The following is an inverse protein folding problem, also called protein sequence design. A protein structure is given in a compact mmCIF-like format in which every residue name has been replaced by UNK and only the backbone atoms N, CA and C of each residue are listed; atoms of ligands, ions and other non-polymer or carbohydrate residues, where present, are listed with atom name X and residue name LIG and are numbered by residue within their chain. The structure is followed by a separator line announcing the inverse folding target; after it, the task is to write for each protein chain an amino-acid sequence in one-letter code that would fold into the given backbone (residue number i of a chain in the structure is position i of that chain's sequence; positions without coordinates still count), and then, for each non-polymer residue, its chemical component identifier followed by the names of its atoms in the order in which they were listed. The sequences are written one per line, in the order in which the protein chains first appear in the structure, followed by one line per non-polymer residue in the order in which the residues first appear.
data_IF_812913027158
#
_entry.id   IF_812913027158
#
_cell.length_a   1.000
_cell.length_b   1.000
_cell.length_c   1.000
_cell.angle_alpha   90.00
_cell.angle_beta   90.00
_cell.angle_gamma   90.00
#
_symmetry.space_group_name_H-M   'P 1'
#
loop_
_entity.id
_entity.type
_entity.pdbx_description
1 polymer ?
#
# COMPACT_ATOMS: atom_id res chain seq x y z
N UNK A 1 -0.81 -18.74 -37.67
CA UNK A 1 -0.10 -18.21 -36.89
C UNK A 1 -1.17 -19.54 -35.75
N UNK A 2 -0.96 -20.48 -35.42
CA UNK A 2 -1.37 -21.84 -34.67
C UNK A 2 -1.97 -21.48 -33.67
N UNK A 3 -2.99 -22.09 -33.27
CA UNK A 3 -3.76 -21.92 -31.65
C UNK A 3 -2.73 -21.73 -30.58
N UNK A 4 -2.02 -21.24 -30.10
CA UNK A 4 -1.44 -20.89 -29.61
C UNK A 4 -2.63 -20.79 -27.92
N UNK A 5 -3.19 -22.09 -27.19
CA UNK A 5 -3.28 -21.64 -25.51
C UNK A 5 -4.27 -20.78 -25.30
N UNK A 6 -5.17 -21.32 -25.50
CA UNK A 6 -6.73 -20.67 -25.15
C UNK A 6 -7.03 -21.20 -23.51
N UNK A 7 -5.54 -21.47 -22.82
CA UNK A 7 -6.30 -22.07 -21.64
C UNK A 7 -5.92 -21.18 -20.80
N UNK A 8 -5.13 -19.94 -20.80
CA UNK A 8 -4.22 -19.14 -19.83
C UNK A 8 -4.31 -17.30 -20.53
N UNK A 9 -5.88 -16.57 -19.93
CA UNK A 9 -6.30 -15.79 -20.49
C UNK A 9 -6.90 -15.12 -19.55
N UNK A 10 -7.57 -14.22 -19.75
CA UNK A 10 -8.80 -13.01 -19.01
C UNK A 10 -10.23 -14.13 -18.67
N UNK A 11 -10.21 -14.98 -19.40
CA UNK A 11 -12.11 -15.93 -18.97
C UNK A 11 -11.21 -16.94 -18.17
N UNK A 12 -9.94 -17.07 -17.83
CA UNK A 12 -9.43 -18.24 -16.88
C UNK A 12 -9.24 -17.54 -15.16
N UNK A 13 -9.00 -16.27 -15.48
CA UNK A 13 -8.83 -15.33 -14.35
C UNK A 13 -10.05 -15.24 -14.08
N UNK A 14 -11.36 -14.66 -14.66
CA UNK A 14 -12.06 -14.21 -14.05
C UNK A 14 -13.02 -15.41 -13.79
N UNK A 15 -12.91 -16.64 -14.12
CA UNK A 15 -13.41 -17.98 -13.57
C UNK A 15 -12.78 -18.21 -12.09
N UNK A 16 -11.27 -18.41 -11.94
CA UNK A 16 -10.79 -17.99 -10.78
C UNK A 16 -11.47 -17.02 -9.96
N UNK A 17 -10.76 -15.51 -9.78
CA UNK A 17 -11.76 -14.75 -9.02
C UNK A 17 -13.29 -14.75 -8.65
N UNK A 18 -14.17 -15.30 -9.31
CA UNK A 18 -15.52 -15.46 -9.02
C UNK A 18 -16.04 -16.98 -8.65
N UNK A 19 -15.13 -18.17 -8.34
CA UNK A 19 -15.53 -18.94 -7.86
C UNK A 19 -14.49 -19.39 -6.74
N UNK A 20 -13.83 -18.54 -6.27
CA UNK A 20 -13.08 -18.45 -4.96
C UNK A 20 -14.22 -18.44 -3.72
N UNK A 21 -13.90 -19.33 -3.01
CA UNK A 21 -14.75 -19.78 -2.14
C UNK A 21 -13.87 -19.49 -0.79
N UNK A 22 -14.79 -19.18 0.41
CA UNK A 22 -13.86 -19.15 1.59
C UNK A 22 -12.95 -20.79 2.08
N UNK A 23 -13.53 -21.46 2.00
CA UNK A 23 -12.55 -23.11 1.72
C UNK A 23 -11.47 -22.96 0.98
N UNK A 24 -11.54 -22.36 -0.58
CA UNK A 24 -9.83 -22.49 -1.10
C UNK A 24 -8.95 -22.06 -0.86
N UNK A 25 -9.02 -20.76 0.30
CA UNK A 25 -8.73 -19.29 0.60
C UNK A 25 -7.13 -20.67 1.72
N UNK A 26 -5.73 -20.94 1.47
CA UNK A 26 -5.05 -20.83 2.58
C UNK A 26 -5.36 -20.49 3.55
N UNK A 27 -4.94 -20.89 5.06
CA UNK A 27 -5.06 -20.34 6.31
C UNK A 27 -3.65 -19.13 6.00
N UNK A 28 -3.05 -19.31 5.70
CA UNK A 28 -1.50 -18.14 5.22
C UNK A 28 -2.10 -17.30 4.69
N UNK A 29 -3.04 -17.46 3.51
CA UNK A 29 -2.98 -16.43 2.88
C UNK A 29 -4.16 -15.40 3.82
N UNK A 30 -5.27 -16.16 4.40
CA UNK A 30 -6.20 -15.40 5.18
C UNK A 30 -5.76 -14.63 6.48
N UNK A 31 -4.76 -15.15 6.78
CA UNK A 31 -3.80 -14.12 7.85
C UNK A 31 -2.97 -13.23 7.15
N UNK A 32 -2.50 -13.22 6.26
CA UNK A 32 -2.07 -12.42 5.45
C UNK A 32 -2.69 -11.33 5.02
N UNK A 33 -4.37 -11.72 4.68
CA UNK A 33 -5.37 -10.76 4.15
C UNK A 33 -5.55 -10.01 5.46
N UNK A 34 -6.14 -10.19 6.76
CA UNK A 34 -6.49 -9.72 7.70
C UNK A 34 -5.44 -8.53 7.98
N UNK A 35 -4.13 -8.89 7.81
CA UNK A 35 -2.90 -8.38 8.53
C UNK A 35 -2.72 -7.04 7.45
N UNK A 36 -2.87 -7.43 5.67
CA UNK A 36 -3.06 -5.84 5.08
C UNK A 36 -3.99 -5.12 5.05
N UNK A 37 -5.45 -6.07 5.21
CA UNK A 37 -6.48 -4.78 5.95
C UNK A 37 -6.59 -4.20 7.21
N UNK A 38 -5.88 -4.90 8.04
CA UNK A 38 -5.52 -3.96 9.39
C UNK A 38 -4.43 -2.92 9.37
N UNK A 39 -3.62 -3.11 8.62
CA UNK A 39 -2.97 -1.85 7.78
C UNK A 39 -3.13 -1.19 7.29
N UNK A 40 -4.27 -1.45 6.00
CA UNK A 40 -4.57 -0.14 4.93
C UNK A 40 -5.97 0.05 5.68
N UNK A 41 -6.16 -0.05 7.08
CA UNK A 41 -7.35 0.84 7.64
C UNK A 41 -6.60 1.49 8.38
N UNK A 42 -5.48 0.92 9.54
CA UNK A 42 -4.62 2.16 10.24
C UNK A 42 -4.06 3.42 9.60
N UNK A 43 -4.19 3.21 8.17
CA UNK A 43 -2.83 4.23 7.18
C UNK A 43 -3.83 4.93 6.70
N UNK A 44 -5.12 4.93 6.83
CA UNK A 44 -6.36 5.28 5.76
C UNK A 44 -7.08 6.24 7.33
N UNK A 45 -6.88 5.75 8.64
CA UNK A 45 -7.50 6.74 9.83
C UNK A 45 -6.37 8.04 9.50
N UNK A 46 -4.74 7.59 9.68
CA UNK A 46 -4.15 8.94 10.12
C UNK A 46 -4.15 9.45 8.39
N UNK A 47 -4.69 9.18 7.59
CA UNK A 47 -4.82 9.93 6.24
C UNK A 47 -5.90 10.57 5.97
N UNK A 48 -6.57 10.01 6.75
CA UNK A 48 -7.95 10.94 6.85
C UNK A 48 -8.14 12.22 6.64
N UNK A 49 -7.61 12.81 7.69
CA UNK A 49 -6.71 14.28 8.25
C UNK A 49 -5.72 14.91 7.17
N UNK A 50 -4.91 13.82 6.71
CA UNK A 50 -4.30 14.01 5.75
C UNK A 50 -4.18 15.48 4.45
N UNK A 51 -3.65 16.51 4.20
CA UNK A 51 -3.92 17.31 2.90
C UNK A 51 -4.20 16.47 2.04
N UNK A 52 -3.87 15.22 1.39
CA UNK A 52 -4.82 14.18 0.02
C UNK A 52 -6.30 13.98 0.46
N UNK A 53 -6.74 13.60 1.67
CA UNK A 53 -7.65 13.04 2.02
C UNK A 53 -8.62 13.93 2.57
N UNK A 54 -8.34 15.00 3.25
CA UNK A 54 -8.95 16.72 3.34
C UNK A 54 -9.41 16.81 1.63
N UNK A 55 -8.80 17.21 1.27
CA UNK A 55 -8.75 18.00 -0.92
C UNK A 55 -10.14 16.20 -1.21
N UNK A 56 -9.39 15.37 -0.86
CA UNK A 56 -10.56 14.48 -1.70
C UNK A 56 -12.05 14.14 -1.39
N UNK A 57 -11.91 14.89 0.27
CA UNK A 57 -13.27 14.73 0.87
C UNK A 57 -13.88 15.87 0.62
N UNK A 58 -13.46 17.02 0.60
CA UNK A 58 -13.69 18.62 0.00
C UNK A 58 -14.25 18.69 -1.67
N UNK A 59 -13.56 18.20 -2.53
CA UNK A 59 -13.60 17.54 -3.44
C UNK A 59 -14.72 16.76 -3.79
N UNK A 60 -15.88 16.18 -3.39
CA UNK A 60 -16.87 15.33 -3.29
C UNK A 60 -18.18 16.29 -2.57
N UNK A 61 -18.01 17.20 -1.63
CA UNK A 61 -19.18 17.68 -0.79
C UNK A 61 -19.01 17.67 0.43
N UNK A 62 -17.74 16.77 1.01
CA UNK A 62 -18.05 16.43 2.88
C UNK A 62 -17.48 17.70 3.30
N UNK A 63 -18.93 17.88 4.17
CA UNK A 63 -18.41 18.97 4.94
C UNK A 63 -19.98 20.29 4.93
N UNK A 64 -20.79 19.43 3.69
CA UNK A 64 -22.26 20.65 3.32
C UNK A 64 -23.09 20.07 4.90
N UNK A 65 -22.96 19.18 5.38
CA UNK A 65 -23.93 18.62 6.69
C UNK A 65 -24.65 17.41 5.96
N UNK A 66 -24.57 16.92 4.85
CA UNK A 66 -25.30 16.03 4.45
C UNK A 66 -24.66 14.74 5.22
N UNK A 67 -25.50 14.49 6.40
CA UNK A 67 -25.65 12.86 6.31
C UNK A 67 -26.55 12.05 5.74
N UNK A 68 -26.38 11.02 5.08
CA UNK A 68 -27.38 10.65 4.22
C UNK A 68 -26.94 9.61 3.19
N UNK A 69 -25.03 9.37 2.85
CA UNK A 69 -24.69 8.03 2.26
C UNK A 69 -24.91 6.80 2.87
N UNK A 70 -24.55 5.91 1.82
CA UNK A 70 -24.62 4.67 1.86
C UNK A 70 -23.51 4.49 2.31
N UNK A 71 -22.35 4.69 2.51
CA UNK A 71 -20.83 4.14 2.90
C UNK A 71 -20.27 4.90 3.82
N UNK A 72 -19.51 4.77 5.13
CA UNK A 72 -18.81 5.32 5.98
C UNK A 72 -17.34 6.02 5.29
N UNK A 73 -17.31 6.94 5.95
CA UNK A 73 -15.71 7.72 6.14
C UNK A 73 -14.92 7.12 7.25
N UNK A 74 -13.75 6.76 6.93
CA UNK A 74 -12.72 6.00 7.99
C UNK A 74 -12.26 7.39 8.37
N UNK A 75 -12.11 7.26 10.14
CA UNK A 75 -12.17 8.32 10.43
C UNK A 75 -12.68 9.79 10.72
N UNK A 76 -13.77 9.68 10.35
CA UNK A 76 -14.75 11.02 10.09
C UNK A 76 -16.22 10.85 10.19
N UNK A 77 -16.90 11.56 10.60
CA UNK A 77 -18.37 11.34 10.88
C UNK A 77 -19.28 11.14 10.04
N UNK A 78 -18.65 11.32 8.83
CA UNK A 78 -19.20 11.31 7.68
C UNK A 78 -19.62 10.33 6.79
N UNK A 79 -20.69 9.97 6.40
CA UNK A 79 -21.38 8.76 5.23
C UNK A 79 -21.52 9.65 3.97
N UNK A 80 -21.10 8.80 3.12
CA UNK A 80 -20.85 9.47 1.42
C UNK A 80 -21.52 8.46 0.43
N UNK A 81 -22.15 9.16 -0.26
CA UNK A 81 -22.51 7.67 -1.88
C UNK A 81 -21.19 6.73 -2.10
N UNK A 82 -21.43 5.46 -2.21
CA UNK A 82 -20.88 4.47 -2.04
C UNK A 82 -19.24 5.15 -2.92
N UNK A 83 -19.50 5.39 -4.43
CA UNK A 83 -18.50 5.80 -5.36
C UNK A 83 -17.73 6.90 -4.46
N UNK A 84 -17.93 7.94 -3.87
CA UNK A 84 -17.05 9.31 -3.43
C UNK A 84 -16.49 8.10 -2.20
N UNK A 85 -17.15 7.51 -1.23
CA UNK A 85 -16.52 7.09 0.05
C UNK A 85 -15.27 6.17 -0.28
N UNK A 86 -15.83 5.19 -1.79
CA UNK A 86 -14.24 4.68 -1.60
C UNK A 86 -13.15 5.45 -2.61
N UNK A 87 -13.31 6.64 -3.05
CA UNK A 87 -12.62 7.51 -3.61
C UNK A 87 -12.02 8.32 -2.21
N UNK A 88 -12.38 8.70 -1.64
CA UNK A 88 -12.23 9.24 -0.19
C UNK A 88 -11.34 8.53 0.55
N UNK A 89 -11.43 6.95 0.73
CA UNK A 89 -11.06 6.56 1.72
C UNK A 89 -9.71 5.61 1.18
N UNK A 90 -10.13 5.11 0.03
CA UNK A 90 -8.39 5.00 -0.64
C UNK A 90 -7.60 6.32 -1.06
N UNK A 91 -8.02 7.48 -1.42
CA UNK A 91 -7.11 8.62 -1.14
C UNK A 91 -6.48 8.61 0.07
N UNK A 92 -7.32 8.78 1.08
CA UNK A 92 -6.75 8.67 2.26
C UNK A 92 -5.63 7.35 2.80
N UNK A 93 -5.72 6.04 2.59
CA UNK A 93 -5.10 5.43 2.86
C UNK A 93 -3.83 5.29 2.20
N UNK A 94 -3.80 6.50 0.94
CA UNK A 94 -2.47 6.21 -0.21
C UNK A 94 -1.77 8.00 0.60
N UNK A 95 -2.32 8.39 1.48
CA UNK A 95 -2.22 10.03 1.23
C UNK A 95 -0.53 10.36 2.45
N UNK A 96 -0.17 9.21 2.81
CA UNK A 96 0.64 9.69 3.93
C UNK A 96 2.12 8.55 3.23
N UNK A 97 2.29 7.98 1.89
CA UNK A 97 2.99 7.06 1.39
C UNK A 97 3.41 5.68 2.73
N UNK A 98 2.57 5.42 3.74
CA UNK A 98 2.69 4.70 4.83
C UNK A 98 1.89 3.23 4.91
N UNK A 99 1.13 3.09 3.43
CA UNK A 99 0.42 1.80 3.07
C UNK A 99 1.72 1.14 2.49
N UNK A 100 0.97 -0.57 2.38
CA UNK A 100 2.16 -1.45 2.46
C UNK A 100 2.11 -1.58 0.81
N UNK A 101 3.43 -2.03 0.40
CA UNK A 101 4.26 -2.25 -0.92
C UNK A 101 4.06 -3.58 -1.65
N UNK A 102 4.34 -4.29 -2.59
CA UNK A 102 4.55 -5.52 -3.27
C UNK A 102 5.38 -5.39 -4.46
N UNK A 103 7.09 -5.81 -4.17
CA UNK A 103 7.66 -5.27 -5.37
C UNK A 103 7.87 -7.00 -6.15
N UNK A 104 7.38 -8.04 -5.55
CA UNK A 104 7.58 -9.39 -6.69
C UNK A 104 6.47 -9.65 -7.30
N UNK A 105 5.06 -9.08 -6.96
CA UNK A 105 3.89 -8.71 -7.90
C UNK A 105 3.79 -7.55 -8.66
N UNK A 106 3.32 -6.58 -8.06
CA UNK A 106 3.19 -5.71 -8.68
C UNK A 106 3.38 -4.22 -7.94
N UNK A 107 4.67 -3.81 -8.87
CA UNK A 107 5.84 -2.96 -8.17
C UNK A 107 4.94 -1.56 -8.21
N UNK A 108 4.43 -1.17 -6.76
CA UNK A 108 3.35 -0.44 -6.28
C UNK A 108 2.36 -0.87 -4.82
N UNK A 109 1.27 -0.32 -4.56
CA UNK A 109 0.83 -0.82 -3.40
C UNK A 109 -0.80 -1.61 -3.76
N UNK A 110 -0.62 -2.68 -3.33
CA UNK A 110 -1.47 -3.61 -3.54
C UNK A 110 -2.93 -3.57 -2.93
N UNK A 111 -2.63 -3.39 -1.62
CA UNK A 111 -4.31 -3.18 -0.96
C UNK A 111 -4.78 -2.05 -0.46
N UNK A 112 -4.29 -1.14 -0.92
CA UNK A 112 -5.03 0.62 -0.72
C UNK A 112 -6.27 0.59 -1.69
N UNK A 113 -5.97 0.05 -3.20
CA UNK A 113 -6.82 0.11 -3.97
C UNK A 113 -8.06 -1.11 -3.94
N UNK A 114 -7.82 -1.92 -3.02
CA UNK A 114 -9.30 -3.06 -2.93
C UNK A 114 -10.02 -2.60 -1.54
N UNK A 115 -9.34 -2.46 -0.31
CA UNK A 115 -9.61 -2.49 0.91
C UNK A 115 -10.73 -1.50 0.97
N UNK A 116 -10.74 -0.16 0.46
CA UNK A 116 -11.51 1.01 0.81
C UNK A 116 -12.76 0.33 -0.40
N UNK A 117 -12.56 0.12 -1.57
CA UNK A 117 -13.92 -0.82 -1.98
C UNK A 117 -14.70 -2.25 -0.89
N UNK A 118 -14.04 -2.55 -0.70
CA UNK A 118 -14.50 -4.03 0.36
C UNK A 118 -14.96 -3.40 1.45
N UNK A 119 -14.98 -2.77 2.23
CA UNK A 119 -14.96 -2.37 3.44
C UNK A 119 -16.42 -1.61 2.52
N UNK A 120 -16.74 -0.66 2.17
CA UNK A 120 -17.22 0.58 1.37
C UNK A 120 -18.55 -0.46 0.91
N UNK A 121 -18.84 -2.00 0.05
CA UNK A 121 -19.31 -2.49 -0.46
C UNK A 121 -20.03 -3.76 0.71
N UNK A 122 -19.28 -3.90 0.94
CA UNK A 122 -19.05 -5.29 2.26
C UNK A 122 -20.38 -4.24 3.72
N UNK A 123 -20.23 -2.99 3.50
CA UNK A 123 -21.33 -2.43 4.70
C UNK A 123 -21.98 -2.17 4.03
N UNK A 124 -22.57 -2.48 2.65
CA UNK A 124 -23.81 -2.43 1.73
C UNK A 124 -24.28 -3.49 1.73
N UNK A 125 -23.56 -4.45 1.36
CA UNK A 125 -24.12 -5.71 1.97
C UNK A 125 -24.78 -6.19 2.86
N UNK A 126 -23.60 -6.26 3.83
CA UNK A 126 -24.04 -7.09 5.18
C UNK A 126 -22.93 -7.97 5.35
N UNK A 127 -21.87 -7.94 4.48
CA UNK A 127 -21.01 -8.94 4.53
C UNK A 127 -20.11 -9.24 5.29
N UNK A 128 -19.86 -10.33 5.40
CA UNK A 128 -19.17 -11.41 6.96
C UNK A 128 -17.33 -10.87 6.60
N UNK A 129 -16.37 -10.67 7.74
CA UNK A 129 -14.97 -10.68 7.50
C UNK A 129 -14.88 -11.92 6.08
N UNK A 130 -14.94 -13.12 6.57
CA UNK A 130 -14.82 -14.37 5.76
C UNK A 130 -14.87 -13.97 4.16
N UNK A 131 -15.88 -13.14 3.78
CA UNK A 131 -16.47 -12.93 2.69
C UNK A 131 -15.27 -11.68 2.37
N UNK A 132 -14.99 -10.53 2.86
CA UNK A 132 -14.22 -9.38 2.61
C UNK A 132 -12.63 -10.53 2.82
N UNK A 133 -12.04 -11.03 3.42
CA UNK A 133 -10.87 -12.02 3.49
C UNK A 133 -10.61 -12.96 1.85
N UNK A 134 -12.04 -13.36 1.57
CA UNK A 134 -11.73 -14.44 0.19
C UNK A 134 -12.15 -13.36 -1.16
N UNK A 135 -12.83 -12.09 -1.21
CA UNK A 135 -12.72 -10.86 -1.97
C UNK A 135 -11.52 -10.06 -1.98
N UNK A 136 -10.54 -10.15 -0.53
CA UNK A 136 -9.65 -9.69 -1.02
C UNK A 136 -8.29 -10.35 -1.56
N UNK A 137 -8.34 -11.87 -0.96
CA UNK A 137 -7.24 -12.86 -2.20
C UNK A 137 -7.73 -12.63 -3.42
N UNK A 138 -8.86 -12.92 -3.29
CA UNK A 138 -9.31 -12.67 -5.27
C UNK A 138 -8.54 -11.43 -6.04
N UNK A 139 -8.92 -10.32 -5.68
CA UNK A 139 -8.17 -9.40 -6.61
C UNK A 139 -6.91 -9.02 -5.76
N UNK A 140 -6.13 -9.63 -4.85
CA UNK A 140 -4.85 -9.56 -5.04
C UNK A 140 -4.56 -10.68 -5.48
N UNK A 141 -4.82 -11.66 -5.98
CA UNK A 141 -4.05 -12.32 -6.99
C UNK A 141 -4.04 -12.32 -8.70
N UNK A 142 -5.21 -11.37 -8.74
CA UNK A 142 -5.92 -11.13 -9.92
C UNK A 142 -4.84 -9.54 -10.22
N UNK A 143 -4.54 -8.30 -9.67
CA UNK A 143 -3.41 -8.06 -9.59
C UNK A 143 -1.88 -8.55 -10.29
N UNK A 144 -1.61 -9.34 -9.35
CA UNK A 144 -0.48 -10.27 -9.56
C UNK A 144 -0.50 -10.63 -10.84
N UNK A 145 -1.39 -11.77 -11.68
CA UNK A 145 -1.56 -12.28 -12.45
C UNK A 145 -1.54 -11.17 -13.84
N UNK A 146 -2.10 -10.21 -13.59
CA UNK A 146 -2.09 -9.38 -14.27
C UNK A 146 -0.69 -7.99 -14.61
N UNK A 147 -0.34 -7.62 -13.55
CA UNK A 147 1.67 -7.33 -13.62
C UNK A 147 2.30 -8.35 -14.30
N UNK A 148 2.42 -9.27 -13.79
CA UNK A 148 3.93 -10.03 -14.25
C UNK A 148 3.57 -10.26 -15.83
N UNK A 149 3.11 -10.04 -16.78
CA UNK A 149 3.73 -9.50 -18.52
C UNK A 149 4.21 -8.46 -18.61
N UNK A 150 4.16 -7.64 -17.82
CA UNK A 150 4.15 -5.95 -17.86
C UNK A 150 5.53 -5.51 -16.89
N UNK A 151 5.28 -6.03 -15.90
CA UNK A 151 6.86 -5.59 -14.98
C UNK A 151 7.95 -6.21 -15.60
N UNK A 152 8.87 -5.50 -15.35
CA UNK A 152 9.21 -4.19 -14.85
C UNK A 152 8.84 -3.05 -15.80
N UNK A 153 8.60 -3.16 -17.49
CA UNK A 153 8.61 -2.59 -18.19
C UNK A 153 7.59 -1.17 -18.68
N UNK A 154 6.29 -1.41 -17.61
CA UNK A 154 5.61 -0.62 -17.21
C UNK A 154 5.96 0.45 -16.36
N UNK A 155 6.34 -0.28 -15.07
CA UNK A 155 6.50 0.70 -14.18
C UNK A 155 7.76 2.06 -14.41
N UNK A 156 8.65 1.11 -14.98
CA UNK A 156 10.15 1.80 -15.66
C UNK A 156 9.31 3.14 -16.41
N UNK A 157 8.44 2.75 -17.79
CA UNK A 157 7.48 3.38 -18.81
C UNK A 157 7.38 4.60 -18.16
N UNK A 158 7.09 4.65 -17.02
CA UNK A 158 6.62 5.70 -16.28
C UNK A 158 5.29 5.94 -15.55
N UNK A 159 4.34 4.74 -15.89
CA UNK A 159 2.80 4.29 -15.36
C UNK A 159 3.25 3.73 -13.60
N UNK A 160 2.03 4.29 -12.85
CA UNK A 160 1.86 4.02 -11.35
C UNK A 160 0.91 2.52 -11.26
N UNK A 161 1.45 1.61 -10.84
CA UNK A 161 1.12 0.18 -11.09
C UNK A 161 0.06 0.12 -10.17
N UNK A 162 0.15 0.63 -8.94
CA UNK A 162 -0.71 0.79 -7.76
C UNK A 162 -2.31 1.30 -8.51
N UNK A 163 -2.59 2.51 -8.85
CA UNK A 163 -3.68 2.79 -10.21
C UNK A 163 -3.77 1.78 -11.22
N UNK A 164 -2.85 1.87 -12.28
CA UNK A 164 -3.14 0.81 -13.60
C UNK A 164 -3.70 -0.18 -13.53
N UNK A 165 -3.19 -0.88 -12.52
CA UNK A 165 -2.70 -2.15 -11.88
C UNK A 165 -3.95 -2.45 -11.02
N UNK A 166 -3.97 -1.50 -10.22
CA UNK A 166 -5.00 -2.01 -8.99
C UNK A 166 -6.52 -1.91 -9.07
N UNK A 167 -6.73 -0.77 -10.37
CA UNK A 167 -7.76 -1.31 -10.50
C UNK A 167 -8.46 -2.52 -11.26
N UNK A 168 -7.34 -3.18 -11.71
CA UNK A 168 -8.46 -4.55 -11.71
C UNK A 168 -8.34 -5.46 -10.58
N UNK A 169 -7.38 -5.01 -9.48
CA UNK A 169 -7.86 -6.09 -8.25
C UNK A 169 -9.07 -5.53 -7.24
N UNK A 170 -9.29 -4.10 -7.48
CA UNK A 170 -10.65 -3.90 -6.96
C UNK A 170 -11.77 -4.27 -7.69
N UNK A 171 -11.89 -4.06 -8.83
CA UNK A 171 -12.44 -4.87 -9.79
C UNK A 171 -12.95 -6.29 -9.55
N UNK A 172 -12.37 -6.97 -9.54
CA UNK A 172 -12.10 -8.45 -9.13
C UNK A 172 -12.28 -9.18 -7.89
N UNK A 173 -12.21 -7.91 -6.36
CA UNK A 173 -12.26 -8.04 -5.04
C UNK A 173 -14.18 -7.65 -5.17
N UNK A 174 -14.57 -6.55 -5.53
CA UNK A 174 -15.85 -6.30 -5.51
C UNK A 174 -16.87 -7.06 -6.03
N UNK A 175 -16.18 -7.88 -7.53
CA UNK A 175 -17.00 -8.65 -8.42
C UNK A 175 -17.26 -9.70 -7.49
N UNK A 176 -16.07 -10.75 -6.82
CA UNK A 176 -16.19 -11.87 -5.86
C UNK A 176 -17.50 -11.71 -4.63
N UNK A 177 -16.63 -10.10 -4.22
CA UNK A 177 -17.84 -9.88 -3.05
C UNK A 177 -19.73 -10.26 -3.31
N UNK A 178 -19.39 -9.44 -4.13
CA UNK A 178 -21.20 -9.52 -5.32
C UNK A 178 -21.75 -10.74 -5.40
N UNK A 179 -20.94 -11.92 -5.67
CA UNK A 179 -21.42 -13.40 -6.21
C UNK A 179 -21.88 -13.07 -7.49
N UNK A 180 -20.57 -12.40 -8.30
CA UNK A 180 -20.60 -12.60 -9.93
C UNK A 180 -20.40 -13.59 -10.67
N UNK A 181 -21.15 -14.13 -11.75
CA UNK A 181 -20.83 -15.30 -12.25
C UNK A 181 -19.43 -15.06 -13.12
N UNK A 182 -18.96 -16.30 -13.84
CA UNK A 182 -17.73 -15.98 -14.16
C UNK A 182 -17.38 -15.27 -15.69
N UNK A 183 -18.65 -15.05 -16.46
CA UNK A 183 -18.93 -14.36 -17.48
C UNK A 183 -18.92 -12.55 -17.39
N UNK A 184 -20.06 -12.63 -16.03
CA UNK A 184 -20.12 -10.87 -15.26
C UNK A 184 -18.49 -10.87 -15.18
N UNK A 185 -17.83 -11.65 -14.40
CA UNK A 185 -16.53 -10.81 -13.55
C UNK A 185 -15.47 -11.07 -14.94
N UNK A 186 -15.47 -11.69 -15.70
CA UNK A 186 -14.76 -11.47 -17.39
C UNK A 186 -15.48 -9.51 -17.69
N UNK A 187 -16.71 -9.48 -17.60
CA UNK A 187 -17.01 -8.42 -18.34
C UNK A 187 -16.64 -7.08 -17.44
N UNK A 188 -16.39 -8.06 -16.03
CA UNK A 188 -16.15 -6.54 -14.87
C UNK A 188 -14.33 -6.05 -15.22
N UNK A 189 -14.01 -7.25 -16.07
CA UNK A 189 -12.21 -7.02 -15.63
C UNK A 189 -12.00 -6.32 -16.97
N UNK A 190 -12.96 -6.58 -18.40
CA UNK A 190 -12.37 -6.09 -19.59
C UNK A 190 -13.39 -4.84 -20.00
N UNK A 191 -14.46 -3.90 -18.43
CA UNK A 191 -14.36 -2.86 -18.78
C UNK A 191 -13.58 -2.00 -17.93
N UNK A 192 -12.91 -3.01 -16.63
CA UNK A 192 -11.93 -2.18 -16.26
C UNK A 192 -10.77 -1.91 -16.67
N UNK A 193 -10.10 -2.41 -18.00
CA UNK A 193 -9.24 -2.68 -19.12
C UNK A 193 -9.59 -0.73 -19.53
N UNK A 194 -10.13 -0.06 -19.61
CA UNK A 194 -10.59 0.87 -20.10
C UNK A 194 -10.88 2.57 -19.23
N UNK A 195 -10.09 1.67 -17.98
CA UNK A 195 -10.06 2.79 -17.06
C UNK A 195 -8.57 3.26 -16.19
N UNK A 196 -6.97 2.00 -16.59
CA UNK A 196 -6.33 2.79 -16.07
C UNK A 196 -5.33 3.63 -16.37
N UNK A 197 -5.83 4.52 -15.58
CA UNK A 197 -4.49 5.65 -15.40
C UNK A 197 -3.56 5.86 -14.27
N UNK A 198 -2.32 6.64 -14.58
CA UNK A 198 -1.75 7.53 -12.93
C UNK A 198 -0.36 7.49 -13.95
N UNK A 199 0.53 8.65 -13.36
CA UNK A 199 1.69 8.63 -14.34
C UNK A 199 2.83 8.98 -12.66
N UNK A 200 3.95 8.03 -12.79
CA UNK A 200 4.95 8.64 -12.18
C UNK A 200 5.40 10.24 -11.65
N UNK A 201 5.30 10.70 -13.00
CA UNK A 201 5.58 12.56 -12.36
C UNK A 201 4.45 13.16 -11.46
N UNK A 202 4.00 12.39 -11.03
CA UNK A 202 2.99 12.91 -10.02
C UNK A 202 3.54 12.48 -8.64
N UNK A 203 4.31 11.65 -8.63
CA UNK A 203 5.35 11.52 -7.44
C UNK A 203 5.49 12.77 -6.68
N UNK A 204 5.49 12.41 -5.13
CA UNK A 204 6.10 13.78 -4.35
C UNK A 204 4.72 15.10 -4.83
N UNK A 205 3.56 14.58 -5.07
CA UNK A 205 2.55 15.70 -4.94
C UNK A 205 1.37 14.86 -4.26
N UNK A 206 0.00 15.59 -4.46
CA UNK A 206 -1.10 14.90 -3.40
C UNK A 206 -2.10 14.12 -4.78
N UNK A 207 -1.33 14.44 -5.58
CA UNK A 207 -2.42 13.84 -7.14
C UNK A 207 -1.50 12.11 -6.97
N UNK A 208 -0.26 11.57 -6.35
CA UNK A 208 -0.08 10.33 -6.00
C UNK A 208 -1.49 9.55 -5.23
N UNK A 209 -1.65 10.17 -4.28
CA UNK A 209 -2.64 9.34 -3.46
C UNK A 209 -4.11 9.33 -4.20
N UNK A 210 -4.41 10.45 -5.07
CA UNK A 210 -5.61 10.11 -5.63
C UNK A 210 -5.08 9.37 -6.94
N UNK A 211 -4.28 9.09 -7.25
CA UNK A 211 -4.40 7.73 -8.23
C UNK A 211 -4.97 6.57 -7.40
N UNK A 212 -4.44 5.92 -6.11
CA UNK A 212 -5.29 4.68 -5.46
C UNK A 212 -6.86 5.23 -5.41
N UNK A 213 -7.20 6.20 -5.12
CA UNK A 213 -8.50 6.78 -5.18
C UNK A 213 -9.17 6.19 -6.08
N UNK A 214 -8.93 6.87 -7.56
CA UNK A 214 -9.28 6.70 -8.72
C UNK A 214 -9.20 5.23 -9.24
N UNK A 215 -8.58 3.98 -8.91
CA UNK A 215 -8.59 2.84 -9.00
C UNK A 215 -9.39 2.19 -8.43
N UNK A 216 -9.54 2.72 -7.11
CA UNK A 216 -10.73 1.79 -6.05
C UNK A 216 -11.54 1.96 -7.02
N UNK A 217 -12.05 3.37 -6.95
CA UNK A 217 -13.51 3.75 -7.53
C UNK A 217 -13.46 3.21 -8.81
N UNK A 218 -12.60 3.38 -9.68
CA UNK A 218 -13.11 2.89 -11.13
C UNK A 218 -13.30 1.94 -11.29
N UNK A 219 -12.31 0.13 -10.32
CA UNK A 219 -12.62 -1.04 -10.16
C UNK A 219 -14.26 -1.34 -9.37
N UNK A 220 -14.25 -0.19 -8.78
CA UNK A 220 -15.64 -0.57 -8.23
C UNK A 220 -16.62 -0.47 -8.72
N UNK A 221 -16.68 0.95 -9.54
CA UNK A 221 -17.44 1.40 -11.59
C UNK A 221 -17.59 0.04 -12.25
N UNK A 222 -16.50 -0.61 -12.44
CA UNK A 222 -16.54 -1.76 -13.29
C UNK A 222 -17.09 -2.87 -12.59
N UNK A 223 -17.09 -3.47 -12.13
CA UNK A 223 -18.13 -4.69 -11.17
C UNK A 223 -19.21 -4.18 -11.34
N UNK A 224 -19.73 -2.95 -10.46
CA UNK A 224 -20.91 -2.88 -10.66
C UNK A 224 -21.95 -2.73 -11.90
N UNK A 225 -21.07 -2.20 -12.82
CA UNK A 225 -21.78 -2.27 -13.93
C UNK A 225 -21.73 -3.61 -14.36
N UNK A 226 -21.06 -4.27 -14.62
CA UNK A 226 -21.24 -5.32 -15.21
C UNK A 226 -21.86 -6.90 -14.09
N UNK A 227 -22.34 -6.69 -12.73
CA UNK A 227 -23.28 -6.49 -12.17
C UNK A 227 -24.60 -5.94 -12.94
N UNK A 228 -24.65 -5.38 -13.39
CA UNK A 228 -25.99 -4.30 -14.45
C UNK A 228 -26.27 -5.13 -15.63
N UNK A 229 -25.12 -6.03 -15.91
CA UNK A 229 -25.45 -6.43 -17.64
C UNK A 229 -24.76 -5.72 -18.44
N UNK A 230 -23.56 -4.77 -17.87
CA UNK A 230 -22.66 -4.32 -18.69
C UNK A 230 -21.66 -5.13 -19.70
N UNK A 231 -21.71 -5.07 -20.97
CA UNK A 231 -20.73 -5.83 -21.73
C UNK A 231 -19.16 -5.26 -22.08
N UNK A 232 -18.33 -6.23 -22.23
CA UNK A 232 -16.50 -5.30 -23.01
C UNK A 232 -16.32 -6.64 -23.65
N UNK A 233 -15.55 -5.83 -24.88
CA UNK A 233 -14.75 -6.77 -25.64
C UNK A 233 -14.17 -7.73 -25.21
N UNK A 234 -13.89 -8.85 -25.01
CA UNK A 234 -13.45 -10.29 -24.88
C UNK A 234 -11.86 -10.03 -24.91
N UNK A 235 -11.65 -9.58 -25.88
CA UNK A 235 -10.00 -9.16 -26.06
C UNK A 235 -9.05 -7.55 -25.05
N UNK A 236 -10.30 -7.19 -24.15
CA UNK A 236 -9.89 -5.82 -24.00
C UNK A 236 -8.55 -5.54 -22.95
N UNK A 237 -8.28 -7.00 -22.63
CA UNK A 237 -6.94 -7.13 -21.72
C UNK A 237 -5.87 -7.60 -22.74
N UNK A 238 -6.34 -9.06 -22.94
CA UNK A 238 -5.14 -10.26 -23.55
C UNK A 238 -5.46 -10.38 -25.14
N UNK A 239 -6.01 -9.16 -25.44
CA UNK A 239 -6.28 -9.46 -26.87
C UNK A 239 -5.29 -8.34 -28.01
N UNK A 240 -4.50 -7.89 -29.40
CA UNK A 240 -4.34 -7.25 -30.04
C UNK A 240 -5.02 -5.55 -29.87
N UNK A 241 -3.76 -4.95 -29.59
CA UNK A 241 -3.72 -3.60 -28.82
C UNK A 241 -5.31 -3.46 -27.48
N UNK A 242 -5.27 -4.73 -26.92
CA UNK A 242 -5.66 -4.73 -25.61
C UNK A 242 -4.24 -3.91 -24.74
N UNK A 243 -5.29 -4.38 -23.11
CA UNK A 243 -4.15 -3.61 -21.58
C UNK A 243 -2.42 -4.18 -21.78
N UNK A 244 -2.78 -5.36 -22.21
CA UNK A 244 -1.07 -6.00 -22.48
C UNK A 244 -0.31 -5.24 -23.51
N UNK A 245 -0.44 -4.84 -24.62
CA UNK A 245 -0.01 -4.31 -25.16
C UNK A 245 0.06 -2.88 -25.28
N UNK A 246 -0.98 -2.25 -24.41
CA UNK A 246 -0.57 -0.39 -24.11
C UNK A 246 0.38 -0.26 -23.11
N UNK A 247 0.52 -0.93 -22.11
CA UNK A 247 0.70 -0.81 -21.27
C UNK A 247 2.04 -1.37 -20.65
N UNK A 248 2.55 -2.20 -21.53
CA UNK A 248 3.92 -3.02 -21.36
C UNK A 248 5.50 -2.46 -21.30
N UNK A 249 5.07 -1.06 -21.67
CA UNK A 249 6.78 -0.19 -21.90
C UNK A 249 6.78 -0.47 -23.07
N UNK A 250 8.49 -0.57 -23.59
CA UNK A 250 9.38 -0.66 -24.54
C UNK A 250 9.59 -2.12 -24.58
N UNK A 251 8.95 -3.02 -24.29
CA UNK A 251 8.69 -4.51 -24.38
C UNK A 251 7.95 -4.99 -25.04
N UNK A 252 7.88 -6.31 -25.28
CA UNK A 252 7.07 -7.24 -25.60
C UNK A 252 6.18 -7.92 -24.00
N UNK A 253 4.59 -7.92 -24.21
CA UNK A 253 4.51 -8.40 -22.80
C UNK A 253 4.62 -10.01 -22.99
N UNK A 254 5.31 -10.27 -21.68
CA UNK A 254 5.97 -11.41 -21.62
C UNK A 254 4.69 -12.86 -20.87
N UNK A 255 3.67 -13.10 -21.89
CA UNK A 255 2.39 -13.86 -21.55
C UNK A 255 3.12 -15.02 -21.00
N UNK A 256 4.18 -15.72 -21.14
CA UNK A 256 4.66 -16.55 -20.09
C UNK A 256 5.13 -16.79 -19.12
N UNK A 257 5.03 -15.41 -18.42
CA UNK A 257 5.25 -14.98 -16.81
C UNK A 257 3.82 -14.93 -16.01
N UNK A 258 2.62 -15.30 -16.95
CA UNK A 258 1.58 -15.61 -16.48
C UNK A 258 1.60 -16.87 -15.04
N UNK A 259 1.29 -16.68 -13.88
CA UNK A 259 1.34 -17.71 -12.82
C UNK A 259 -0.21 -18.43 -12.80
N UNK A 260 0.17 -19.38 -12.34
CA UNK A 260 -1.14 -20.52 -12.61
C UNK A 260 -1.74 -20.21 -11.01
N UNK A 261 -2.93 -20.31 -11.60
CA UNK A 261 -4.40 -19.36 -10.47
C UNK A 261 -4.72 -21.48 -9.84
N UNK A 262 -4.87 -20.81 -8.86
CA UNK A 262 -5.48 -22.15 -7.35
C UNK A 262 -4.59 -22.96 -7.14
N UNK A 263 -3.48 -22.90 -7.45
CA UNK A 263 -2.32 -23.71 -7.16
C UNK A 263 -1.10 -23.20 -6.33
N UNK A 264 -0.43 -22.33 -6.51
CA UNK A 264 0.05 -20.81 -5.83
C UNK A 264 -0.93 -20.01 -5.56
N UNK A 265 0.07 -19.23 -4.62
CA UNK A 265 -1.07 -17.99 -3.99
C UNK A 265 0.36 -17.00 -3.82
N UNK A 266 0.16 -15.93 -4.96
CA UNK A 266 1.00 -14.67 -4.60
C UNK A 266 0.89 -13.97 -3.42
N UNK A 267 -0.03 -14.06 -3.05
CA UNK A 267 -0.12 -13.43 -1.32
C UNK A 267 0.69 -14.12 0.07
N UNK A 268 1.11 -15.42 -0.38
CA UNK A 268 1.97 -16.08 0.36
C UNK A 268 3.20 -16.05 -0.28
N UNK A 269 3.18 -16.47 -1.72
CA UNK A 269 5.11 -16.25 -2.13
C UNK A 269 5.60 -15.38 -2.30
N UNK A 270 4.72 -14.31 -3.34
CA UNK A 270 5.15 -13.06 -3.58
C UNK A 270 4.76 -11.99 -2.57
N UNK A 271 3.75 -11.97 -1.63
CA UNK A 271 3.51 -11.36 -0.82
C UNK A 271 3.27 -9.77 -0.75
N UNK A 272 3.09 -9.54 0.82
CA UNK A 272 2.97 -7.58 0.51
C UNK A 272 3.91 -7.57 1.87
N UNK A 273 4.84 -6.30 1.66
CA UNK A 273 5.92 -5.58 2.67
C UNK A 273 5.00 -4.88 3.21
N UNK A 274 5.10 -4.31 4.51
CA UNK A 274 4.26 -3.49 5.28
C UNK A 274 5.36 -2.84 5.78
N UNK A 275 5.17 -1.11 5.09
CA UNK A 275 6.06 -0.12 5.86
C UNK A 275 5.92 0.26 7.40
N UNK A 276 6.77 -0.01 7.87
CA UNK A 276 7.10 0.10 9.44
C UNK A 276 7.69 1.49 9.50
N UNK A 277 7.91 2.34 9.01
CA UNK A 277 8.37 4.13 9.24
C UNK A 277 7.12 4.83 7.97
N UNK A 278 6.76 6.20 8.74
CA UNK A 278 5.29 6.50 7.47
C UNK A 278 6.53 7.54 6.53
N UNK A 279 7.48 6.92 5.56
CA UNK A 279 8.67 7.91 4.99
C UNK A 279 9.08 7.10 3.94
N UNK A 280 9.78 7.51 2.88
CA UNK A 280 10.64 6.84 1.74
C UNK A 280 11.34 5.48 2.49
N UNK A 281 10.77 4.49 1.51
CA UNK A 281 10.77 3.00 1.63
C UNK A 281 12.88 2.85 1.71
N UNK A 282 13.56 3.79 0.85
CA UNK A 282 14.97 3.45 1.13
C UNK A 282 15.75 4.16 2.06
N UNK A 283 14.73 4.47 3.56
CA UNK A 283 15.59 4.45 4.40
C UNK A 283 14.80 3.54 5.38
N UNK A 284 14.23 2.68 5.06
CA UNK A 284 13.70 1.42 6.29
C UNK A 284 14.66 1.14 7.00
N UNK A 285 15.79 0.56 5.46
CA UNK A 285 16.61 -0.42 6.73
C UNK A 285 17.83 0.28 6.95
N UNK A 286 17.67 1.54 7.08
CA UNK A 286 18.99 2.45 7.80
C UNK A 286 18.28 2.93 9.03
N UNK A 287 16.90 3.52 9.18
CA UNK A 287 16.38 3.63 10.19
C UNK A 287 16.39 2.40 11.17
N UNK A 288 16.08 1.33 10.41
CA UNK A 288 16.21 -0.03 11.84
C UNK A 288 17.63 -0.20 12.28
N UNK A 289 18.52 -0.25 11.03
CA UNK A 289 19.89 -0.16 11.72
C UNK A 289 20.12 0.70 12.48
N UNK A 290 20.51 2.22 12.46
CA UNK A 290 20.38 2.87 13.53
C UNK A 290 19.60 3.12 14.84
N UNK A 291 18.21 2.37 14.84
CA UNK A 291 17.81 1.94 16.39
C UNK A 291 18.55 0.63 16.51
N UNK A 292 18.50 0.06 15.96
CA UNK A 292 19.31 -1.15 16.88
C UNK A 292 20.93 -1.30 17.11
N UNK A 293 21.94 -0.25 16.66
CA UNK A 293 22.98 0.02 16.90
C UNK A 293 22.96 1.34 18.58
N UNK A 294 21.67 1.92 18.63
CA UNK A 294 21.51 2.43 19.64
C UNK A 294 21.47 1.92 21.16
N UNK A 295 20.17 1.25 20.58
CA UNK A 295 19.77 0.27 21.39
C UNK A 295 21.06 -1.01 22.37
N UNK A 296 21.66 -1.83 21.20
CA UNK A 296 22.48 -2.01 21.52
C UNK A 296 24.20 -1.57 22.39
N UNK A 297 24.20 -0.34 22.53
CA UNK A 297 25.33 0.28 22.62
C UNK A 297 25.24 1.11 23.52
N UNK A 298 23.80 1.59 24.07
CA UNK A 298 22.95 2.24 24.67
C UNK A 298 23.36 4.10 24.31
N UNK A 299 23.74 3.93 23.13
CA UNK A 299 23.62 5.72 22.30
C UNK A 299 22.64 6.86 23.30
N UNK A 300 23.60 7.74 23.04
CA UNK A 300 22.66 9.09 23.19
C UNK A 300 23.02 10.23 22.40
N UNK A 301 22.28 11.04 21.96
CA UNK A 301 22.69 12.09 20.82
C UNK A 301 23.71 12.80 20.99
N UNK A 302 24.09 12.77 22.17
CA UNK A 302 25.33 13.64 23.03
C UNK A 302 26.84 12.79 22.42
N UNK A 303 26.88 11.60 22.35
CA UNK A 303 27.85 10.70 22.54
C UNK A 303 27.94 10.65 20.93
N UNK A 304 27.40 10.93 19.82
CA UNK A 304 27.67 10.67 18.84
C UNK A 304 28.25 12.21 17.64
N UNK A 305 29.38 11.26 17.03
CA UNK A 305 30.33 12.38 16.76
C UNK A 305 30.47 12.49 14.67
N UNK A 306 30.04 11.01 13.89
CA UNK A 306 29.72 11.05 12.93
C UNK A 306 28.77 9.90 13.01
N UNK A 307 27.84 10.05 11.82
CA UNK A 307 26.95 8.95 11.23
C UNK A 307 27.44 8.38 10.21
N UNK A 308 27.72 7.39 9.14
CA UNK A 308 27.40 7.28 7.77
C UNK A 308 26.79 6.28 7.44
N UNK A 309 26.05 6.71 6.62
CA UNK A 309 24.86 6.04 5.78
C UNK A 309 25.19 5.58 4.65
N UNK A 310 25.39 4.26 4.09
CA UNK A 310 26.14 3.65 2.83
C UNK A 310 24.53 3.19 2.50
N UNK A 311 24.04 3.61 1.20
CA UNK A 311 23.02 2.71 0.52
C UNK A 311 23.08 3.31 -1.23
N UNK A 312 22.38 2.57 -1.97
CA UNK A 312 22.32 2.55 -3.20
C UNK A 312 21.90 4.04 -3.80
N UNK A 313 22.38 4.08 -4.95
CA UNK A 313 21.80 5.11 -5.68
C UNK A 313 20.73 5.48 -6.04
N UNK A 314 19.89 5.00 -6.29
CA UNK A 314 18.27 4.90 -6.29
C UNK A 314 18.10 5.84 -5.23
N UNK A 315 18.77 5.40 -3.96
CA UNK A 315 18.49 5.67 -2.32
C UNK A 315 18.82 7.62 -2.44
N UNK A 316 19.81 7.49 -2.81
CA UNK A 316 20.46 9.33 -3.29
C UNK A 316 19.91 9.90 -3.92
N UNK A 317 18.89 9.29 -5.13
CA UNK A 317 18.20 9.88 -6.14
C UNK A 317 16.70 10.27 -5.06
N UNK A 318 16.59 9.28 -4.48
CA UNK A 318 15.00 9.83 -4.19
C UNK A 318 15.18 10.60 -2.52
N UNK A 319 16.23 11.00 -2.19
CA UNK A 319 16.31 11.56 -0.93
C UNK A 319 16.96 12.58 -0.89
N UNK A 320 16.61 13.42 -1.43
CA UNK A 320 16.76 14.59 -2.10
C UNK A 320 17.18 15.86 -1.39
N UNK A 321 16.49 15.39 0.29
CA UNK A 321 16.34 16.50 1.56
C UNK A 321 18.04 16.52 2.31
N UNK A 322 18.75 17.23 2.42
CA UNK A 322 19.83 17.22 3.18
C UNK A 322 19.15 17.81 4.62
N UNK A 323 18.80 19.10 4.34
CA UNK A 323 18.25 20.03 5.56
C UNK A 323 16.93 20.30 5.39
N UNK A 324 15.56 19.21 5.52
CA UNK A 324 14.49 19.70 5.27
C UNK A 324 13.51 20.57 6.55
N UNK A 325 12.40 21.55 5.95
CA UNK A 325 12.19 22.28 6.33
C UNK A 325 10.86 22.20 6.55
N UNK A 326 10.42 21.18 6.20
CA UNK A 326 8.41 20.51 6.28
C UNK A 326 8.88 19.18 6.34
N UNK A 327 7.90 18.59 7.15
CA UNK A 327 7.55 17.11 7.47
C UNK A 327 7.55 16.44 6.41
N UNK A 328 6.66 17.10 5.04
CA UNK A 328 6.92 16.27 3.89
C UNK A 328 8.31 16.37 3.26
N UNK A 329 9.66 17.25 3.65
CA UNK A 329 10.47 17.04 2.73
C UNK A 329 11.38 16.19 3.97
N UNK A 330 11.00 15.88 5.03
CA UNK A 330 11.94 15.40 5.99
C UNK A 330 11.16 13.85 6.13
N UNK A 331 10.45 13.23 5.65
CA UNK A 331 9.98 11.53 5.08
C UNK A 331 11.15 11.52 3.79
N UNK A 332 11.56 12.46 2.99
CA UNK A 332 12.55 12.17 2.11
C UNK A 332 14.07 12.43 2.41
N UNK A 333 14.65 13.04 3.54
CA UNK A 333 15.58 12.86 4.22
C UNK A 333 16.49 12.20 4.81
N UNK A 334 17.40 11.81 4.66
CA UNK A 334 18.30 10.52 5.52
C UNK A 334 18.72 10.79 6.67
N UNK A 335 19.40 12.40 6.47
CA UNK A 335 20.37 13.16 7.99
C UNK A 335 19.19 12.95 9.11
N UNK A 336 18.28 13.52 8.50
CA UNK A 336 17.22 13.99 9.44
C UNK A 336 16.46 12.73 10.05
N UNK A 337 15.96 11.45 9.26
CA UNK A 337 15.35 10.03 9.76
C UNK A 337 16.48 9.52 10.56
N UNK A 338 17.27 9.28 10.76
CA UNK A 338 18.72 9.35 11.31
C UNK A 338 18.52 10.04 12.51
N UNK A 339 19.14 10.89 12.28
CA UNK A 339 18.68 11.87 13.90
C UNK A 339 17.69 11.94 14.09
N UNK A 340 16.45 11.41 14.13
CA UNK A 340 15.32 10.97 14.97
C UNK A 340 15.35 9.65 15.34
N UNK A 341 15.80 8.38 14.70
CA UNK A 341 15.71 7.24 14.82
C UNK A 341 16.60 6.89 15.94
N UNK A 342 17.87 7.95 16.20
CA UNK A 342 19.15 7.74 17.22
C UNK A 342 18.11 8.48 18.29
N UNK A 343 18.07 9.91 18.24
CA UNK A 343 17.07 10.74 19.61
C UNK A 343 16.01 10.37 20.17
N UNK A 344 15.28 9.62 19.37
CA UNK A 344 13.86 8.97 19.62
C UNK A 344 13.97 7.64 19.88
N UNK A 345 14.66 6.80 19.43
CA UNK A 345 14.47 5.03 19.05
C UNK A 345 13.43 4.92 18.67
N UNK A 346 12.82 5.90 17.63
CA UNK A 346 11.49 5.52 17.33
C UNK A 346 11.62 6.88 16.04
N UNK A 347 10.71 6.01 14.61
CA UNK A 347 10.29 7.17 13.85
C UNK A 347 9.13 6.97 13.19
N UNK A 348 8.14 7.52 14.00
CA UNK A 348 6.79 7.23 14.01
C UNK A 348 5.84 8.76 13.45
N UNK A 349 4.53 8.99 13.10
CA UNK A 349 4.02 9.92 12.24
C UNK A 349 4.40 10.85 13.08
N UNK A 350 4.30 11.27 14.32
CA UNK A 350 4.89 13.10 15.22
C UNK A 350 6.15 13.18 15.15
N UNK A 351 6.99 12.25 14.32
CA UNK A 351 8.55 12.64 13.93
C UNK A 351 8.22 13.69 12.35
N UNK A 352 7.06 13.86 12.04
CA UNK A 352 7.44 14.91 10.61
C UNK A 352 6.20 16.17 11.36
N UNK A 353 5.86 16.07 12.54
CA UNK A 353 5.16 17.49 12.74
C UNK A 353 5.73 18.51 12.45
N UNK A 354 5.56 19.64 12.77
CA UNK A 354 6.29 20.96 12.08
C UNK A 354 7.37 21.60 13.76
N UNK A 355 6.79 21.30 15.07
CA UNK A 355 7.46 21.41 16.43
C UNK A 355 8.46 20.51 16.49
N UNK A 356 8.18 19.24 15.75
CA UNK A 356 9.27 17.75 15.51
C UNK A 356 10.51 18.01 14.59
N UNK A 357 10.12 18.86 13.89
CA UNK A 357 11.39 19.06 12.71
C UNK A 357 12.89 19.55 13.28
N UNK A 358 12.21 20.58 14.72
CA UNK A 358 13.72 21.16 15.08
C UNK A 358 14.30 20.99 16.32
N UNK A 359 13.50 19.63 16.66
CA UNK A 359 14.30 19.24 18.12
C UNK A 359 15.57 19.16 18.14
N UNK A 360 16.03 19.93 19.08
CA UNK A 360 17.49 20.03 19.62
C UNK A 360 18.17 18.68 19.40
N UNK A 361 17.93 17.64 19.91
CA UNK A 361 18.34 16.15 20.05
C UNK A 361 18.64 15.74 18.26
N UNK A 362 17.43 15.83 17.75
CA UNK A 362 17.52 15.11 16.40
C UNK A 362 18.90 16.12 15.77
N UNK A 363 18.49 17.61 15.52
CA UNK A 363 18.97 18.48 14.92
C UNK A 363 20.23 17.98 15.29
N UNK A 364 20.89 17.76 16.34
CA UNK A 364 22.71 17.25 16.63
C UNK A 364 23.21 16.59 16.18
N UNK A 365 22.11 15.59 15.93
CA UNK A 365 22.70 14.41 15.48
C UNK A 365 22.54 14.08 13.93
N UNK A 366 21.34 15.10 13.34
CA UNK A 366 21.63 15.08 11.78
C UNK A 366 22.77 16.04 11.43
N UNK A 367 23.09 17.24 11.68
CA UNK A 367 23.88 17.66 11.60
C UNK A 367 25.42 16.85 11.62
N UNK A 368 25.84 15.59 12.05
CA UNK A 368 26.79 14.68 12.01
C UNK A 368 26.21 13.34 10.91
N UNK A 369 25.38 13.47 10.29
CA UNK A 369 24.90 12.07 9.11
C UNK A 369 25.13 12.60 7.98
N UNK A 370 26.35 11.62 7.28
CA UNK A 370 26.09 11.73 5.65
C UNK A 370 25.67 10.55 4.89
N UNK A 371 25.30 10.65 3.88
CA UNK A 371 24.47 9.82 2.81
C UNK A 371 25.77 9.20 1.74
N UNK A 372 26.25 8.59 1.56
CA UNK A 372 27.24 7.60 0.78
C UNK A 372 26.44 6.51 -0.13
N UNK A 373 26.94 6.81 -1.63
CA UNK A 373 26.39 5.82 -2.42
C UNK A 373 27.33 4.72 -2.29
N UNK A 374 26.79 3.29 -2.60
CA UNK A 374 27.42 1.91 -2.71
C UNK A 374 27.23 2.03 -4.12
N UNK A 375 28.77 1.77 -4.92
CA UNK A 375 28.27 1.79 -6.43
C UNK A 375 28.61 0.61 -6.68
N UNK A 376 28.64 -0.76 -5.49
CA UNK A 376 28.46 -2.44 -5.83
C UNK A 376 26.73 -2.92 -5.66
N UNK A 377 26.11 -1.85 -5.38
CA UNK A 377 24.53 -1.67 -4.50
C UNK A 377 23.77 -1.70 -6.48
N UNK A 378 22.49 -2.91 -6.29
CA UNK A 378 21.88 -2.15 -7.43
C UNK A 378 21.16 -1.02 -7.24
N UNK A 379 20.81 -0.17 -8.36
CA UNK A 379 19.98 1.07 -8.03
C UNK A 379 18.80 0.94 -7.13
N UNK A 380 17.92 -0.09 -7.38
CA UNK A 380 17.12 -0.21 -6.57
C UNK A 380 17.02 -1.06 -5.18
N UNK A 381 18.42 -1.41 -4.92
CA UNK A 381 18.51 -1.77 -3.33
C UNK A 381 18.02 -0.99 -2.64
N UNK A 382 17.21 -1.94 -1.43
CA UNK A 382 16.66 -1.00 -0.15
C UNK A 382 17.76 -1.49 0.36
N UNK A 383 19.08 -2.20 0.80
CA UNK A 383 20.02 -2.42 1.87
C UNK A 383 21.06 -1.05 1.99
N UNK A 384 21.25 -0.73 3.82
CA UNK A 384 21.70 0.28 3.84
C UNK A 384 22.54 -0.40 4.62
N UNK A 385 24.14 0.75 5.28
CA UNK A 385 24.63 0.30 6.25
C UNK A 385 24.98 1.37 6.69
N UNK A 386 24.86 1.64 8.23
CA UNK A 386 24.80 2.67 9.11
C UNK A 386 26.47 2.48 10.02
N UNK A 387 27.45 3.44 10.21
CA UNK A 387 28.62 3.53 10.91
C UNK A 387 28.22 4.45 11.82
N UNK A 388 28.25 4.37 13.25
CA UNK A 388 28.38 5.09 14.23
C UNK A 388 29.62 5.54 14.82
N UNK A 389 30.20 7.12 14.70
CA UNK A 389 31.55 6.87 15.86
C UNK A 389 31.17 7.84 16.42
N UNK A 390 31.48 7.07 17.70
CA UNK A 390 31.17 7.95 18.94
C UNK A 390 31.74 9.21 19.54
N UNK A 391 31.82 10.05 20.43
CA UNK A 391 33.02 11.15 20.81
C UNK A 391 34.50 10.53 21.29
N UNK A 392 33.99 9.41 22.51
CA UNK A 392 34.87 8.53 22.74
C UNK A 392 35.72 7.71 21.91
N UNK A 393 35.82 7.82 19.95
CA UNK A 393 36.50 7.52 19.54
C UNK A 393 35.92 5.82 18.96
N UNK A 394 35.07 5.25 19.67
CA UNK A 394 34.14 4.09 19.38
C UNK A 394 33.68 4.21 17.90
N UNK A 395 33.62 2.66 17.02
CA UNK A 395 32.32 2.37 15.88
C UNK A 395 32.14 1.42 16.00
N UNK A 396 30.75 1.75 15.63
CA UNK A 396 29.54 1.21 15.54
C UNK A 396 28.93 1.16 14.55
N UNK A 397 28.81 -0.72 13.97
CA UNK A 397 28.73 -1.02 12.35
C UNK A 397 27.50 -1.75 12.24
N UNK A 398 26.29 -1.21 11.63
CA UNK A 398 25.76 -2.48 11.43
C UNK A 398 25.13 -2.41 9.75
N UNK A 399 25.11 -3.54 8.92
CA UNK A 399 24.53 -4.02 7.76
C UNK A 399 22.75 -4.39 7.82
N UNK A 400 22.19 -4.05 7.32
CA UNK A 400 21.06 -4.44 6.83
C UNK A 400 19.83 -4.61 5.48
N UNK A 401 20.22 -5.54 5.25
CA UNK A 401 19.96 -5.59 4.20
C UNK A 401 18.61 -5.62 2.96
N UNK A 402 17.61 -5.53 4.33
CA UNK A 402 16.08 -5.80 3.63
C UNK A 402 15.76 -4.57 4.65
N UNK A 403 14.69 -3.64 4.52
CA UNK A 403 13.79 -2.85 5.21
C UNK A 403 13.01 -4.40 6.23
N UNK A 404 13.16 -3.73 7.33
CA UNK A 404 11.97 -4.62 8.31
C UNK A 404 10.57 -4.55 7.57
N UNK A 405 9.56 -5.61 8.02
CA UNK A 405 8.21 -5.86 7.69
C UNK A 405 8.37 -6.23 6.16
N UNK A 406 9.11 -6.98 5.67
CA UNK A 406 9.03 -7.42 4.58
C UNK A 406 7.89 -8.46 4.30
N UNK A 407 7.81 -9.42 3.28
CA UNK A 407 6.85 -10.88 3.56
C UNK A 407 7.43 -11.81 4.03
N UNK A 408 9.01 -12.01 3.85
CA UNK A 408 9.86 -12.95 4.00
C UNK A 408 10.31 -13.01 5.79
N UNK A 409 10.37 -11.58 6.20
CA UNK A 409 10.28 -11.06 7.70
C UNK A 409 9.01 -10.11 7.93
N UNK A 410 8.21 -10.60 8.29
CA UNK A 410 7.03 -9.86 8.35
C UNK A 410 7.33 -9.10 9.84
N UNK A 411 6.38 -7.67 9.77
CA UNK A 411 6.35 -7.25 11.43
C UNK A 411 5.55 -8.18 11.98
N UNK A 412 6.21 -8.21 13.83
CA UNK A 412 5.17 -8.87 14.43
C UNK A 412 4.36 -8.07 14.58
N UNK A 413 3.42 -9.06 15.32
CA UNK A 413 1.64 -8.82 15.79
C UNK A 413 1.77 -7.47 16.56
N UNK A 414 2.75 -7.09 17.33
CA UNK A 414 2.80 -6.17 18.29
C UNK A 414 3.05 -4.94 17.10
N UNK A 415 3.92 -5.03 16.69
CA UNK A 415 4.04 -4.17 15.85
C UNK A 415 3.61 -3.39 15.05
N UNK A 416 2.89 -4.18 14.00
CA UNK A 416 1.72 -3.90 13.42
C UNK A 416 0.55 -3.28 14.00
N UNK A 417 0.16 -4.00 15.49
CA UNK A 417 -0.53 -3.60 16.42
C UNK A 417 -0.34 -2.17 16.99
N UNK A 418 1.16 -1.76 17.22
CA UNK A 418 1.43 -0.41 17.40
C UNK A 418 1.91 0.48 16.24
N UNK A 419 1.67 0.17 14.99
CA UNK A 419 1.95 0.80 14.13
C UNK A 419 -0.32 1.44 13.80
N UNK A 420 -1.07 0.88 13.79
CA UNK A 420 -2.25 0.66 13.95
C UNK A 420 -2.93 1.69 15.06
N UNK A 421 -2.18 1.44 16.28
CA UNK A 421 -2.43 2.72 17.10
C UNK A 421 -2.24 3.88 17.19
N UNK A 422 -0.95 4.10 16.58
CA UNK A 422 0.29 5.28 15.96
C UNK A 422 -0.88 5.85 15.20
N UNK A 423 -1.65 5.29 13.96
CA UNK A 423 -2.16 5.87 13.27
C UNK A 423 -3.47 5.87 13.20
N UNK A 424 -4.39 5.58 14.66
CA UNK A 424 -5.70 5.37 14.57
C UNK A 424 -5.81 6.94 15.67
N UNK A 425 -4.64 7.36 16.50
CA UNK A 425 -4.24 8.43 17.36
C UNK A 425 -4.23 9.61 15.93
N UNK A 426 -4.22 9.70 14.73
CA UNK A 426 -4.43 10.88 14.31
C UNK A 426 -5.76 10.96 13.20
N UNK A 427 -6.66 9.87 13.43
CA UNK A 427 -7.64 10.41 13.14
C UNK A 427 -8.37 11.46 13.60
N UNK A 428 -9.25 12.53 12.55
CA UNK A 428 -9.98 13.63 12.51
C UNK A 428 -10.82 13.11 13.56
N UNK A 429 -11.35 12.29 13.86
CA UNK A 429 -12.81 11.78 14.81
C UNK A 429 -11.94 11.18 15.61
N UNK A 430 -12.86 10.76 17.00
CA UNK A 430 -12.25 9.44 18.00
C UNK A 430 -12.84 8.29 17.41
N UNK A 431 -11.52 7.08 17.50
CA UNK A 431 -11.56 6.09 16.94
C UNK A 431 -11.76 5.33 18.32
N UNK A 432 -12.51 3.79 18.30
CA UNK A 432 -12.72 3.18 19.19
C UNK A 432 -11.27 2.20 19.01
N UNK A 433 -10.16 2.66 19.62
CA UNK A 433 -9.21 2.02 18.28
C UNK A 433 -8.77 0.82 18.93
N UNK A 434 -8.92 -0.07 20.57
CA UNK A 434 -8.78 -1.14 20.49
C UNK A 434 -9.69 -2.61 20.34
N UNK A 435 -11.08 -1.67 20.33
CA UNK A 435 -12.30 -2.32 19.71
C UNK A 435 -12.27 -2.72 18.13
N UNK A 436 -11.51 -1.79 17.53
CA UNK A 436 -11.46 -1.82 15.97
C UNK A 436 -10.44 -2.52 15.61
N UNK A 437 -8.94 -2.74 16.43
CA UNK A 437 -7.68 -3.46 16.38
C UNK A 437 -8.49 -4.72 16.54
N UNK A 438 -8.88 -5.21 17.48
CA UNK A 438 -8.99 -6.65 18.29
C UNK A 438 -10.38 -7.22 16.75
N UNK A 439 -11.19 -6.34 16.47
CA UNK A 439 -12.44 -6.86 14.86
C UNK A 439 -11.02 -7.25 13.99
N UNK A 440 -10.66 -6.31 13.84
CA UNK A 440 -9.55 -6.62 12.39
C UNK A 440 -8.67 -7.59 12.37
N UNK A 441 -8.00 -7.88 13.46
CA UNK A 441 -6.62 -8.87 14.37
C UNK A 441 -7.32 -9.89 13.57
N UNK A 442 -8.75 -10.30 14.00
CA UNK A 442 -9.41 -11.26 13.97
C UNK A 442 -10.72 -11.29 13.09
N UNK A 443 -10.81 -10.53 12.08
CA UNK A 443 -11.92 -10.26 10.91
C UNK A 443 -12.49 -11.77 10.33
N UNK A 444 -11.88 -12.75 10.37
CA UNK A 444 -13.06 -14.08 9.77
C UNK A 444 -14.11 -14.40 10.99
N UNK A 445 -13.76 -13.56 11.90
CA UNK A 445 -14.99 -13.63 12.97
C UNK A 445 -16.09 -13.16 12.81
N UNK A 446 -15.60 -11.77 12.35
CA UNK A 446 -16.85 -10.78 12.00
C UNK A 446 -18.38 -11.06 11.55
N UNK A 447 -18.68 -11.45 11.64
CA UNK A 447 -20.34 -11.84 11.13
C UNK A 447 -20.76 -10.28 10.20
N UNK A 448 -20.60 -8.54 10.82
CA UNK A 448 -21.15 -8.08 9.30
C UNK A 448 -19.76 -7.30 9.68
N UNK A 449 -19.30 -6.44 8.76
CA UNK A 449 -18.19 -5.87 8.39
C UNK A 449 -18.73 -4.39 9.14
N UNK A 450 -19.95 -4.16 9.20
CA UNK A 450 -20.52 -2.80 9.96
C UNK A 450 -20.40 -2.37 10.80
N UNK A 451 -20.25 -3.49 11.87
CA UNK A 451 -19.90 -3.41 13.56
C UNK A 451 -18.39 -2.91 13.54
N UNK A 452 -17.40 -2.93 12.46
CA UNK A 452 -16.06 -2.88 12.26
C UNK A 452 -16.06 -1.25 11.93
N UNK A 453 -16.79 -0.88 11.08
CA UNK A 453 -16.67 0.61 10.56
C UNK A 453 -17.21 1.31 12.09
N UNK A 454 -18.27 0.58 12.80
CA UNK A 454 -19.11 1.59 13.66
C UNK A 454 -18.03 1.69 14.72
N UNK A 455 -16.89 1.52 14.71
CA UNK A 455 -15.17 1.45 15.56
C UNK A 455 -14.12 2.31 14.95
N UNK A 456 -14.16 2.96 13.59
CA UNK A 456 -13.28 3.11 13.14
C UNK A 456 -13.57 4.97 12.08
#
# INVERSE_FOLDING_TARGET
MTDADTSRGIAELAAFASSLESEDVPDAARRLGERAILDTVGVTLAGAGAEAGDIAASTVGSGGGGGGGEATLLGRDERLPLSDAVFVNATAGHALDFDDVALAAMDGHPSVPMVAPLLAVGEREGATGRELLTAFVAGFETQNYLSRPISPGHYEGGWHATSTVGVFGAAAAVANLLGLSPERTAHALNVAASMPAGLKRNFGTTTKPVHAGQAARSGTTAALLAAEGATADSAAVDGERGFFDLYRGDGEPALERLPDLGTRWALCEDGIDVKKYPCCYYTHAAIYAAIRLTESHELTPDDVDAVVVTASQGAADALAHDDPATGLEAKFSMPYLIGSAIARQRVGLDAFDEDSIDEPAVQTVRERVSLTVDDDLPYDSNAARVAVTTRAGDVYERTQDRPPGTHDDPLSDDELHEKFRMCAAHAPTSVATDDALAALDDLRSVSDVSDVLESV
#
